data_IF_721957346818
#
_entry.id   IF_721957346818
#
_cell.length_a   1.000
_cell.length_b   1.000
_cell.length_c   1.000
_cell.angle_alpha   90.00
_cell.angle_beta   90.00
_cell.angle_gamma   90.00
#
_symmetry.space_group_name_H-M   'P 1'
#
loop_
_entity.id
_entity.type
_entity.pdbx_description
1 polymer ?
#
# COMPACT_ATOMS: atom_id res chain seq x y z
N UNK A 1 -10.00 9.12 -15.67
CA UNK A 1 -10.30 7.87 -15.82
C UNK A 1 -9.66 6.65 -15.22
N UNK A 2 -10.71 6.12 -14.82
CA UNK A 2 -9.97 4.79 -13.31
C UNK A 2 -10.15 3.65 -14.39
N UNK A 3 -9.30 2.94 -15.38
CA UNK A 3 -9.57 1.91 -16.13
C UNK A 3 -9.58 1.00 -15.72
N UNK A 4 -9.08 0.68 -14.75
CA UNK A 4 -9.19 -1.19 -14.22
C UNK A 4 -9.69 -0.93 -12.68
N UNK A 5 -10.53 -0.43 -11.72
CA UNK A 5 -11.08 -0.65 -10.41
C UNK A 5 -11.06 -2.10 -10.12
N UNK A 6 -10.45 -2.18 -9.02
CA UNK A 6 -10.10 -3.70 -8.11
C UNK A 6 -11.03 -3.78 -7.16
N UNK A 7 -12.01 -4.30 -7.32
CA UNK A 7 -12.97 -4.79 -5.88
C UNK A 7 -12.05 -6.03 -4.86
N UNK A 8 -11.94 -5.30 -3.97
CA UNK A 8 -11.29 -6.66 -3.03
C UNK A 8 -11.82 -6.79 -2.12
N UNK A 9 -12.05 -8.63 -2.61
CA UNK A 9 -12.63 -9.61 -2.00
C UNK A 9 -11.55 -10.08 -0.67
N UNK A 10 -12.30 -10.34 0.38
CA UNK A 10 -11.18 -10.46 1.58
C UNK A 10 -11.99 -11.75 2.40
N UNK A 11 -10.83 -12.78 2.40
CA UNK A 11 -11.38 -14.53 3.41
C UNK A 11 -10.29 -14.61 4.39
N UNK A 12 -10.90 -15.51 5.48
CA UNK A 12 -10.52 -15.14 6.72
C UNK A 12 -10.77 -14.60 7.80
N UNK A 13 -10.21 -14.56 8.85
CA UNK A 13 -10.97 -14.55 10.27
C UNK A 13 -9.93 -14.12 11.54
N UNK A 14 -10.47 -13.68 12.85
CA UNK A 14 -9.98 -13.31 13.73
C UNK A 14 -8.18 -12.31 13.23
N UNK A 15 -8.13 -11.33 12.47
CA UNK A 15 -7.23 -10.18 12.20
C UNK A 15 -6.01 -10.96 10.99
N UNK A 16 -6.11 -12.56 10.21
CA UNK A 16 -5.78 -12.87 9.79
C UNK A 16 -6.34 -13.12 8.55
N UNK A 17 -5.69 -12.19 6.98
CA UNK A 17 -6.89 -12.31 6.26
C UNK A 17 -6.11 -12.28 4.50
N UNK A 18 -6.55 -13.19 4.08
CA UNK A 18 -6.43 -12.75 2.26
C UNK A 18 -6.80 -12.02 1.35
N UNK A 19 -6.24 -10.80 0.74
CA UNK A 19 -7.29 -10.69 -0.09
C UNK A 19 -6.67 -10.52 -1.54
N UNK A 20 -7.88 -10.96 -2.18
CA UNK A 20 -8.08 -11.20 -3.88
C UNK A 20 -8.91 -10.10 -4.18
N UNK A 21 -8.26 -9.79 -5.71
CA UNK A 21 -8.73 -8.82 -6.44
C UNK A 21 -9.77 -9.03 -7.62
N UNK A 22 -10.93 -8.39 -7.86
CA UNK A 22 -11.50 -9.00 -8.86
C UNK A 22 -11.60 -7.58 -10.03
N UNK A 23 -11.43 -7.66 -10.57
CA UNK A 23 -11.28 -6.30 -12.12
C UNK A 23 -13.12 -6.27 -12.15
N UNK A 24 -13.25 -4.54 -11.96
CA UNK A 24 -14.28 -4.19 -12.36
C UNK A 24 -14.48 -3.06 -13.88
N UNK A 25 -15.82 -2.58 -13.98
CA UNK A 25 -15.51 -2.00 -15.56
C UNK A 25 -14.84 -0.82 -15.07
N UNK A 26 -14.62 -0.03 -16.25
CA UNK A 26 -13.52 1.82 -15.63
C UNK A 26 -15.09 2.16 -15.21
N UNK A 27 -14.26 3.31 -14.58
CA UNK A 27 -15.29 4.44 -14.07
C UNK A 27 -14.74 5.90 -14.05
N UNK A 28 -15.30 7.22 -13.74
CA UNK A 28 -14.83 8.41 -13.93
C UNK A 28 -14.55 8.60 -12.44
N UNK A 29 -13.84 9.50 -11.69
CA UNK A 29 -13.33 9.83 -10.95
C UNK A 29 -14.57 10.22 -9.91
N UNK A 30 -15.58 11.30 -10.72
CA UNK A 30 -17.14 11.38 -10.13
C UNK A 30 -17.70 10.31 -10.10
N UNK A 31 -18.16 9.27 -10.92
CA UNK A 31 -18.76 8.01 -10.58
C UNK A 31 -17.97 7.19 -9.27
N UNK A 32 -16.47 7.13 -9.23
CA UNK A 32 -16.27 6.71 -7.79
C UNK A 32 -16.21 7.12 -6.99
N UNK A 33 -16.50 8.57 -7.19
CA UNK A 33 -17.11 9.53 -5.88
C UNK A 33 -18.14 9.08 -5.16
N UNK A 34 -19.29 9.20 -5.99
CA UNK A 34 -20.57 8.74 -5.66
C UNK A 34 -20.72 7.20 -5.34
N UNK A 35 -19.88 6.43 -5.83
CA UNK A 35 -19.54 5.10 -5.13
C UNK A 35 -19.07 5.15 -3.66
N UNK A 36 -17.73 5.77 -3.35
CA UNK A 36 -17.36 5.95 -2.03
C UNK A 36 -18.51 6.57 -0.89
N UNK A 37 -19.14 7.75 -1.82
CA UNK A 37 -20.20 8.26 -0.68
C UNK A 37 -21.60 7.57 -0.40
N UNK A 38 -22.03 6.43 -1.08
CA UNK A 38 -23.09 5.55 -0.91
C UNK A 38 -23.08 4.79 0.40
N UNK A 39 -24.70 4.81 1.05
CA UNK A 39 -24.67 4.13 2.84
C UNK A 39 -23.88 2.73 2.15
N UNK A 40 -23.73 1.99 1.29
CA UNK A 40 -22.39 0.59 1.27
C UNK A 40 -21.44 0.89 1.61
N UNK A 41 -20.85 2.03 1.15
CA UNK A 41 -19.12 2.69 1.44
C UNK A 41 -19.03 3.29 2.00
N UNK A 42 -19.72 4.35 2.23
CA UNK A 42 -19.35 5.44 3.31
C UNK A 42 -18.56 5.27 4.78
N UNK A 43 -17.91 5.81 5.56
CA UNK A 43 -17.21 5.69 6.27
C UNK A 43 -17.72 6.03 7.62
N UNK A 44 -18.06 4.43 8.41
CA UNK A 44 -19.00 4.56 9.52
C UNK A 44 -18.34 5.33 10.51
N UNK A 45 -19.49 6.09 11.30
CA UNK A 45 -19.32 7.28 12.33
C UNK A 45 -18.15 6.45 13.34
N UNK A 46 -17.24 7.17 13.58
CA UNK A 46 -16.51 6.85 14.88
C UNK A 46 -16.32 8.06 15.71
N UNK A 47 -15.52 8.06 17.04
CA UNK A 47 -15.26 8.81 17.86
C UNK A 47 -13.59 9.43 17.62
N UNK A 48 -13.06 8.70 17.34
CA UNK A 48 -11.70 8.84 17.09
C UNK A 48 -10.79 7.45 16.52
N UNK A 49 -9.45 7.14 16.13
CA UNK A 49 -8.63 6.68 14.85
C UNK A 49 -8.84 5.40 15.45
N UNK A 50 -8.86 5.40 16.77
CA UNK A 50 -8.77 3.72 17.40
C UNK A 50 -9.96 2.87 17.16
N UNK A 51 -10.98 3.84 17.21
CA UNK A 51 -12.22 3.21 17.14
C UNK A 51 -12.52 2.86 16.06
N UNK A 52 -12.34 3.80 14.87
CA UNK A 52 -11.93 3.83 12.80
C UNK A 52 -11.33 2.21 13.06
N UNK A 53 -10.28 1.96 13.65
CA UNK A 53 -9.13 0.97 13.39
C UNK A 53 -10.15 -0.74 14.02
N UNK A 54 -10.55 -0.68 15.33
CA UNK A 54 -11.03 -1.57 15.46
C UNK A 54 -12.23 -1.89 14.55
N UNK A 55 -13.41 -0.79 14.18
CA UNK A 55 -14.26 -1.66 12.85
C UNK A 55 -13.92 -1.64 11.93
N UNK A 56 -12.64 -1.00 11.17
CA UNK A 56 -11.95 -1.50 10.30
C UNK A 56 -11.57 -3.23 9.81
N UNK A 57 -10.87 -3.66 11.25
CA UNK A 57 -10.24 -5.11 11.53
C UNK A 57 -11.12 -5.99 11.82
N UNK A 58 -12.58 -5.14 12.72
CA UNK A 58 -13.56 -6.01 12.94
C UNK A 58 -14.73 -6.71 12.26
N UNK A 59 -14.49 -6.02 10.78
CA UNK A 59 -15.42 -5.76 9.91
C UNK A 59 -14.84 -6.23 8.51
N UNK A 60 -13.66 -6.33 8.43
CA UNK A 60 -12.96 -6.44 7.13
C UNK A 60 -13.41 -7.52 6.23
N UNK A 61 -13.75 -8.71 6.84
CA UNK A 61 -14.42 -9.88 5.75
C UNK A 61 -15.66 -9.56 5.31
N UNK A 62 -16.59 -8.37 5.68
CA UNK A 62 -17.30 -8.25 5.55
C UNK A 62 -17.33 -7.08 4.09
N UNK A 63 -18.45 -6.90 3.12
CA UNK A 63 -18.12 -5.75 2.31
C UNK A 63 -17.12 -5.95 1.51
N UNK A 64 -17.00 -5.54 0.35
CA UNK A 64 -15.80 -5.62 -0.23
C UNK A 64 -15.15 -4.13 -1.36
N UNK A 65 -14.81 -3.39 -0.53
CA UNK A 65 -14.58 -2.50 -1.59
C UNK A 65 -13.90 -2.04 -2.67
N UNK A 66 -14.07 -1.49 -3.60
CA UNK A 66 -13.48 -0.66 -4.69
C UNK A 66 -12.35 -0.07 -4.52
N UNK A 67 -10.61 -0.59 -4.87
CA UNK A 67 -9.78 0.65 -4.97
C UNK A 67 -9.69 0.37 -6.28
N UNK A 68 -9.39 1.86 -6.70
CA UNK A 68 -8.88 2.56 -8.08
C UNK A 68 -6.99 2.61 -7.90
N UNK A 69 -6.52 1.19 -8.15
CA UNK A 69 -5.13 1.21 -7.42
C UNK A 69 -4.36 1.55 -8.77
N UNK A 70 -3.18 2.09 -9.15
CA UNK A 70 -2.01 1.74 -10.47
C UNK A 70 -2.67 2.91 -11.48
N UNK A 71 -3.10 3.97 -11.15
CA UNK A 71 -3.59 4.82 -11.98
C UNK A 71 -2.62 5.88 -12.75
N UNK A 72 -2.00 5.84 -13.73
CA UNK A 72 -0.54 6.05 -14.47
C UNK A 72 -1.07 7.31 -14.17
N UNK A 73 -0.28 8.41 -13.07
CA UNK A 73 -0.69 10.25 -13.87
C UNK A 73 -0.01 10.44 -12.67
N UNK A 74 -0.01 12.43 -12.76
CA UNK A 74 0.48 12.84 -11.31
C UNK A 74 -0.85 14.31 -11.44
N UNK A 75 -0.81 14.42 -9.66
CA UNK A 75 -0.97 15.45 -9.22
C UNK A 75 -0.79 16.89 -9.24
N UNK A 76 0.67 16.61 -9.41
CA UNK A 76 1.82 18.11 -8.81
C UNK A 76 1.57 18.32 -9.90
N UNK A 77 1.38 19.83 -10.00
CA UNK A 77 1.71 20.91 -11.18
C UNK A 77 2.84 21.09 -11.67
N UNK A 78 2.87 21.13 -12.77
CA UNK A 78 4.33 21.10 -13.20
C UNK A 78 5.30 22.41 -12.83
N UNK A 79 4.93 23.47 -11.84
CA UNK A 79 5.72 24.70 -11.84
C UNK A 79 5.87 24.03 -10.31
N UNK A 80 5.61 23.33 -9.69
CA UNK A 80 5.74 22.55 -8.20
C UNK A 80 7.34 21.92 -8.77
N UNK A 81 8.32 22.81 -7.87
CA UNK A 81 9.72 22.46 -8.57
C UNK A 81 10.37 21.64 -6.90
N UNK A 82 9.96 21.89 -5.66
CA UNK A 82 10.37 20.69 -4.68
C UNK A 82 9.23 19.94 -4.25
N UNK A 83 9.97 18.65 -3.80
CA UNK A 83 9.38 17.23 -3.84
C UNK A 83 8.33 17.12 -4.92
N UNK A 84 8.11 17.37 -5.99
CA UNK A 84 7.60 17.15 -6.83
C UNK A 84 7.89 15.24 -7.30
N UNK A 85 6.60 14.12 -6.92
CA UNK A 85 7.50 13.13 -7.52
C UNK A 85 7.76 12.42 -8.33
N UNK A 86 6.93 13.52 -9.89
CA UNK A 86 7.65 13.16 -10.54
C UNK A 86 8.95 13.48 -11.38
N UNK A 87 9.78 14.26 -10.23
CA UNK A 87 11.05 14.71 -10.50
C UNK A 87 11.82 14.66 -9.12
N UNK A 88 11.94 13.52 -8.96
CA UNK A 88 12.79 13.61 -7.13
C UNK A 88 14.71 13.50 -7.21
N UNK A 89 14.63 13.46 -8.92
CA UNK A 89 15.99 13.53 -9.00
C UNK A 89 17.25 12.32 -8.20
N UNK A 90 16.83 11.30 -8.22
CA UNK A 90 17.25 10.21 -7.46
C UNK A 90 18.05 9.20 -8.73
N UNK A 91 18.99 8.58 -7.61
CA UNK A 91 19.35 7.58 -9.21
C UNK A 91 18.93 6.44 -9.59
N UNK A 92 17.67 6.62 -9.09
CA UNK A 92 16.42 5.91 -9.88
C UNK A 92 16.46 6.19 -11.33
N UNK A 93 16.42 7.56 -11.47
CA UNK A 93 15.84 8.39 -12.84
C UNK A 93 17.58 8.14 -13.40
N UNK A 94 18.49 7.80 -13.65
CA UNK A 94 19.70 7.44 -13.84
C UNK A 94 19.25 5.85 -15.02
N UNK A 95 18.08 4.93 -14.30
CA UNK A 95 17.59 3.72 -15.41
C UNK A 95 17.47 4.15 -16.20
N UNK A 96 16.20 5.27 -16.50
CA UNK A 96 15.72 5.84 -17.78
C UNK A 96 17.26 6.91 -18.27
N UNK A 97 17.41 7.48 -17.55
CA UNK A 97 18.41 8.46 -18.29
C UNK A 97 19.73 7.88 -19.25
N UNK A 98 20.01 6.79 -18.50
CA UNK A 98 21.23 6.12 -19.17
C UNK A 98 21.28 4.75 -20.07
N UNK A 99 19.96 3.71 -19.05
CA UNK A 99 19.76 2.49 -19.67
C UNK A 99 18.78 2.13 -20.52
N UNK A 100 17.93 3.75 -20.81
CA UNK A 100 16.93 3.94 -21.43
C UNK A 100 15.64 2.78 -21.21
N UNK A 101 15.26 2.58 -19.95
CA UNK A 101 14.49 1.49 -19.47
C UNK A 101 13.71 1.97 -18.25
N UNK A 102 12.20 1.93 -18.82
CA UNK A 102 10.96 2.47 -17.99
C UNK A 102 10.16 1.18 -17.29
N UNK A 103 10.29 1.33 -16.13
CA UNK A 103 9.37 0.19 -15.21
C UNK A 103 8.01 0.66 -14.70
N UNK A 104 6.77 0.31 -15.18
CA UNK A 104 5.53 0.99 -14.71
C UNK A 104 5.17 0.44 -13.59
N UNK A 105 5.46 1.25 -12.68
CA UNK A 105 4.88 1.63 -11.23
C UNK A 105 6.77 2.06 -10.31
N UNK A 106 7.30 0.86 -11.30
CA UNK A 106 8.75 1.49 -10.53
C UNK A 106 9.25 2.69 -10.22
N UNK A 107 9.56 3.29 -11.61
CA UNK A 107 10.14 4.73 -12.17
C UNK A 107 8.87 5.45 -12.71
N UNK A 108 7.20 5.17 -12.69
CA UNK A 108 6.57 5.69 -13.21
C UNK A 108 5.94 5.60 -11.96
N UNK A 109 5.07 7.50 -11.88
CA UNK A 109 4.10 7.97 -11.06
C UNK A 109 2.87 6.91 -11.24
N UNK A 110 2.21 6.35 -9.70
CA UNK A 110 0.69 6.22 -9.73
C UNK A 110 -0.21 7.22 -8.92
N UNK A 111 -1.58 6.82 -8.89
CA UNK A 111 -2.28 7.40 -8.22
C UNK A 111 -3.50 6.42 -8.05
N UNK A 112 -3.50 6.51 -6.28
CA UNK A 112 -4.35 5.24 -5.88
C UNK A 112 -5.45 6.34 -5.35
N UNK A 113 -6.49 6.24 -5.94
CA UNK A 113 -8.04 6.07 -6.01
C UNK A 113 -8.73 5.33 -4.44
N UNK A 114 -8.66 5.42 -3.17
CA UNK A 114 -9.53 4.60 -2.14
C UNK A 114 -10.64 5.72 -2.30
N UNK A 115 -11.24 4.44 -1.13
CA UNK A 115 -12.52 4.19 0.34
C UNK A 115 -12.02 3.73 0.95
N UNK A 116 -13.60 3.98 2.23
CA UNK A 116 -13.43 3.33 3.23
C UNK A 116 -12.98 1.63 3.13
N UNK A 117 -12.12 1.13 3.99
CA UNK A 117 -11.93 -0.34 3.85
C UNK A 117 -10.84 -0.44 2.64
N UNK A 118 -10.50 0.65 1.61
CA UNK A 118 -9.49 0.47 0.61
C UNK A 118 -8.37 -0.32 1.39
N UNK A 119 -7.83 -1.47 1.21
CA UNK A 119 -6.27 -1.63 1.98
C UNK A 119 -5.03 -1.72 0.91
N UNK A 120 -4.12 -2.07 1.07
CA UNK A 120 -2.50 -2.47 1.07
C UNK A 120 -2.19 -3.39 1.46
N UNK A 121 -1.88 -4.83 1.08
CA UNK A 121 -0.92 -5.64 2.21
C UNK A 121 0.12 -5.62 2.17
N UNK A 122 0.23 -6.23 3.68
CA UNK A 122 2.00 -6.25 3.99
C UNK A 122 2.84 -6.80 2.69
N UNK A 123 3.85 -5.77 2.69
CA UNK A 123 4.43 -6.11 1.50
C UNK A 123 5.83 -5.30 1.57
N UNK A 124 7.00 -5.13 1.32
CA UNK A 124 7.93 -4.34 0.84
C UNK A 124 8.27 -3.92 -0.46
N UNK A 125 8.65 -2.34 -1.08
CA UNK A 125 8.81 -2.18 -1.99
C UNK A 125 9.49 -3.43 -3.14
N UNK A 126 9.40 -2.69 -4.64
CA UNK A 126 9.24 -4.03 -5.83
C UNK A 126 11.79 -3.75 -5.89
N UNK A 127 12.57 -4.58 -5.22
CA UNK A 127 13.59 -4.62 -4.88
C UNK A 127 13.81 -3.87 -3.67
N UNK A 128 13.20 -3.94 -3.22
CA UNK A 128 13.59 -3.56 -1.51
C UNK A 128 13.69 -1.58 -1.56
N UNK A 129 13.17 -1.31 -2.63
CA UNK A 129 13.08 0.26 -3.18
C UNK A 129 12.91 0.84 -1.45
N UNK A 130 13.40 2.67 -2.00
CA UNK A 130 12.41 3.51 -1.16
C UNK A 130 11.19 3.48 -1.84
N UNK A 131 10.13 3.69 -0.85
CA UNK A 131 8.76 4.72 -1.60
C UNK A 131 8.19 5.87 -0.97
N UNK A 132 7.68 6.27 -1.64
CA UNK A 132 7.84 8.41 -1.25
C UNK A 132 5.71 7.90 -1.68
N UNK A 133 4.72 8.92 -0.84
CA UNK A 133 3.61 8.71 -0.92
C UNK A 133 3.19 10.19 -0.47
N UNK A 134 2.49 10.66 -1.28
CA UNK A 134 1.90 11.90 -1.58
C UNK A 134 0.28 12.01 -1.10
N UNK A 135 -0.09 12.65 0.39
CA UNK A 135 -2.13 12.34 0.56
C UNK A 135 -2.37 13.85 0.05
N UNK A 136 -2.84 13.67 -1.44
CA UNK A 136 -3.07 15.41 -2.20
C UNK A 136 -4.57 15.82 -1.87
N UNK A 137 -5.39 14.95 -0.92
CA UNK A 137 -6.45 15.04 -0.90
C UNK A 137 -7.16 14.18 -0.16
N UNK A 138 -8.56 14.33 0.51
CA UNK A 138 -9.80 12.89 1.42
C UNK A 138 -9.23 13.01 2.82
N UNK A 139 -9.96 11.72 2.82
CA UNK A 139 -9.97 11.22 4.24
C UNK A 139 -8.32 10.76 4.86
N UNK A 140 -8.10 10.59 5.71
CA UNK A 140 -6.51 10.18 6.10
C UNK A 140 -6.36 8.54 5.72
N UNK A 141 -5.02 7.95 5.46
CA UNK A 141 -4.51 6.80 5.76
C UNK A 141 -4.05 6.34 7.03
N UNK A 142 -4.22 5.44 7.00
CA UNK A 142 -3.60 4.64 8.12
C UNK A 142 -2.73 3.36 7.38
N UNK A 143 -1.12 3.90 8.14
CA UNK A 143 -0.01 2.58 8.08
C UNK A 143 0.46 1.67 8.95
N UNK A 144 0.90 1.21 8.82
CA UNK A 144 1.48 -0.16 9.94
C UNK A 144 2.70 -0.28 9.04
N UNK A 145 4.08 -0.33 9.98
CA UNK A 145 5.45 -0.54 9.74
C UNK A 145 6.04 -1.37 10.63
N UNK A 146 6.82 -2.57 9.78
CA UNK A 146 7.52 -3.43 10.56
C UNK A 146 9.00 -2.85 10.60
N UNK A 147 9.65 -2.56 11.36
CA UNK A 147 11.14 -2.09 11.33
C UNK A 147 11.72 -2.98 10.46
N UNK A 148 13.01 -3.12 9.17
CA UNK A 148 13.89 -3.70 8.52
C UNK A 148 14.89 -4.87 9.18
N UNK A 149 15.16 -4.33 10.07
CA UNK A 149 15.39 -5.35 11.49
C UNK A 149 14.82 -6.45 12.08
N UNK A 150 13.73 -6.31 11.71
CA UNK A 150 12.41 -7.34 12.05
C UNK A 150 11.73 -7.56 11.05
N UNK A 151 12.10 -7.21 9.72
CA UNK A 151 11.34 -8.02 8.56
C UNK A 151 11.21 -9.65 8.22
N UNK A 152 12.39 -10.13 8.46
CA UNK A 152 12.32 -11.82 8.88
C UNK A 152 11.67 -12.94 9.76
N UNK A 153 11.52 -11.63 10.85
CA UNK A 153 10.51 -11.73 12.23
C UNK A 153 9.09 -11.92 11.53
N UNK A 154 8.84 -11.29 10.55
CA UNK A 154 7.04 -11.05 10.03
C UNK A 154 7.23 -12.21 8.97
N UNK A 155 8.36 -12.45 8.11
CA UNK A 155 8.02 -13.34 6.82
C UNK A 155 8.21 -14.61 7.52
N UNK A 156 8.76 -14.83 9.01
CA UNK A 156 8.06 -16.33 9.56
C UNK A 156 6.86 -16.61 10.45
N UNK A 157 6.39 -15.62 10.86
CA UNK A 157 4.68 -15.89 11.04
C UNK A 157 4.15 -15.82 10.00
N UNK A 158 4.33 -14.59 8.82
CA UNK A 158 3.17 -14.64 7.76
C UNK A 158 3.73 -16.86 6.87
N UNK A 159 4.80 -17.27 7.03
CA UNK A 159 4.59 -18.44 6.72
C UNK A 159 3.55 -19.43 7.46
N UNK A 160 3.64 -19.25 9.04
CA UNK A 160 3.01 -20.09 9.69
C UNK A 160 1.66 -19.87 9.85
N UNK A 161 1.17 -18.77 9.29
CA UNK A 161 -0.52 -17.83 9.41
C UNK A 161 -1.22 -18.18 7.75
N UNK A 162 -0.40 -18.48 6.88
CA UNK A 162 -0.44 -18.57 5.26
C UNK A 162 0.20 -19.98 4.70
N UNK A 163 0.35 -20.82 5.62
CA UNK A 163 0.37 -22.43 5.30
C UNK A 163 0.67 -22.76 3.90
N UNK A 164 -0.96 -22.59 2.73
CA UNK A 164 -1.14 -23.15 1.80
C UNK A 164 -0.28 -21.92 0.63
N UNK A 165 -0.07 -20.61 1.32
CA UNK A 165 0.43 -19.75 0.07
C UNK A 165 2.07 -19.94 0.16
N UNK A 166 2.45 -20.26 1.52
CA UNK A 166 3.99 -20.07 1.55
C UNK A 166 4.79 -21.38 0.79
N UNK A 167 4.10 -22.61 0.63
CA UNK A 167 4.22 -23.61 -0.13
C UNK A 167 4.70 -23.26 -1.52
N UNK A 168 3.49 -22.47 -2.12
CA UNK A 168 3.72 -22.06 -3.66
C UNK A 168 4.93 -20.67 -4.01
N UNK A 169 5.21 -20.09 -3.03
CA UNK A 169 6.44 -18.90 -3.16
C UNK A 169 6.73 -18.70 -1.80
N UNK A 170 8.05 -18.25 -1.55
CA UNK A 170 8.96 -18.59 -0.55
C UNK A 170 9.02 -16.85 -0.34
N UNK A 171 8.42 -15.74 -1.25
CA UNK A 171 8.53 -14.36 -1.44
C UNK A 171 7.05 -14.48 -1.22
N UNK A 172 6.00 -15.04 -0.68
CA UNK A 172 4.48 -14.64 -1.26
C UNK A 172 3.95 -13.60 -0.52
N UNK A 173 4.73 -12.81 0.48
CA UNK A 173 4.21 -11.45 0.50
C UNK A 173 4.38 -10.13 -0.61
N UNK A 174 5.29 -10.52 -1.73
CA UNK A 174 5.07 -9.62 -2.40
C UNK A 174 4.52 -9.84 -3.50
N UNK A 175 3.04 -10.64 -3.13
CA UNK A 175 1.96 -11.26 -4.57
C UNK A 175 0.88 -10.14 -3.36
N UNK A 176 1.26 -8.76 -2.13
CA UNK A 176 0.03 -8.03 -1.93
C UNK A 176 -0.72 -8.32 -1.95
N UNK A 177 -0.81 -9.53 -0.70
CA UNK A 177 -2.37 -10.28 -0.75
C UNK A 177 -2.62 -10.65 1.02
N UNK A 178 -1.18 -10.84 1.84
CA UNK A 178 -1.59 -11.06 2.80
C UNK A 178 -1.58 -9.71 4.10
N UNK A 179 -2.93 -9.69 4.67
CA UNK A 179 -3.40 -9.08 5.79
C UNK A 179 -3.53 -9.37 7.16
N UNK A 180 -2.31 -8.95 8.13
CA UNK A 180 -2.34 -9.30 9.23
C UNK A 180 -2.64 -7.85 10.40
N UNK A 181 -3.23 -8.07 10.96
CA UNK A 181 -3.40 -7.09 11.99
C UNK A 181 -2.60 -7.05 13.54
N UNK A 182 -3.04 -5.57 13.65
CA UNK A 182 -1.88 -5.45 14.92
C UNK A 182 -1.80 -6.04 16.31
N UNK A 183 -3.42 -6.92 16.35
CA UNK A 183 -3.28 -7.88 17.85
C UNK A 183 -2.64 -8.86 17.17
N UNK A 184 -2.68 -9.34 15.97
CA UNK A 184 -2.13 -11.01 15.70
C UNK A 184 -0.80 -10.58 15.74
N UNK A 185 -0.11 -9.29 14.95
CA UNK A 185 1.15 -8.91 15.43
C UNK A 185 1.87 -8.86 16.99
N UNK A 186 0.90 -8.28 17.61
CA UNK A 186 1.45 -7.93 19.01
C UNK A 186 1.60 -9.53 19.53
N UNK A 187 0.36 -10.40 19.32
CA UNK A 187 0.11 -11.63 20.19
C UNK A 187 1.79 -12.49 19.63
N UNK A 188 2.07 -12.04 18.79
CA UNK A 188 3.56 -12.90 18.31
C UNK A 188 4.97 -12.03 19.15
N UNK A 189 4.42 -10.91 19.09
CA UNK A 189 5.68 -10.12 19.25
C UNK A 189 6.72 -9.39 18.48
N UNK A 190 5.85 -9.63 17.47
CA UNK A 190 6.43 -8.34 16.06
C UNK A 190 6.44 -6.93 16.18
N UNK A 191 7.22 -6.42 16.51
CA UNK A 191 7.71 -5.19 16.57
C UNK A 191 7.29 -4.15 15.65
N UNK A 192 5.47 -3.53 15.61
CA UNK A 192 5.61 -2.52 14.35
C UNK A 192 5.39 -1.32 15.24
N UNK A 193 5.29 -0.28 14.05
CA UNK A 193 4.94 1.06 14.52
C UNK A 193 3.45 1.18 13.68
N UNK A 194 2.62 2.31 14.08
CA UNK A 194 1.17 2.89 13.60
C UNK A 194 1.31 4.18 13.28
N UNK A 195 0.78 4.75 11.99
CA UNK A 195 0.85 6.34 11.71
C UNK A 195 -0.34 6.84 11.02
N UNK A 196 -0.90 7.81 11.19
CA UNK A 196 -2.34 8.14 10.04
C UNK A 196 -1.49 9.46 9.48
N UNK A 197 -1.49 8.81 8.24
CA UNK A 197 -1.44 10.10 7.64
C UNK A 197 -2.46 10.90 6.74
N UNK A 198 -2.38 12.50 7.25
CA UNK A 198 -3.44 13.68 6.73
C UNK A 198 -3.42 13.98 5.20
N UNK A 199 -4.26 14.74 5.11
CA UNK A 199 -3.90 15.39 3.34
C UNK A 199 -3.55 16.46 3.50
N UNK A 200 -2.27 16.17 2.65
CA UNK A 200 -0.91 17.28 2.50
C UNK A 200 0.16 16.92 3.29
N UNK A 201 0.60 15.50 3.40
CA UNK A 201 1.46 14.60 4.28
C UNK A 201 1.72 13.86 3.20
N UNK A 202 3.63 13.80 3.11
CA UNK A 202 4.17 12.93 3.11
C UNK A 202 4.80 11.50 4.20
N UNK A 203 4.40 10.08 3.21
CA UNK A 203 4.89 9.02 4.43
C UNK A 203 6.11 8.41 2.96
N UNK A 204 7.26 8.25 3.76
CA UNK A 204 8.17 7.60 2.87
C UNK A 204 8.61 6.31 3.70
N UNK A 205 8.64 5.54 2.71
CA UNK A 205 9.12 3.72 3.27
C UNK A 205 10.53 3.66 3.19
N UNK A 206 10.98 3.28 3.52
CA UNK A 206 12.38 2.54 3.70
C UNK A 206 12.50 1.28 2.92
N UNK A 207 14.47 0.85 2.50
CA UNK A 207 14.33 -0.37 2.04
C UNK A 207 14.12 -1.60 2.88
N UNK A 208 13.29 -2.45 2.51
CA UNK A 208 12.97 -3.75 3.41
C UNK A 208 12.40 -3.21 4.33
N UNK A 209 11.62 -2.02 4.73
CA UNK A 209 10.49 -1.83 5.77
C UNK A 209 8.88 -2.61 5.25
N UNK A 210 8.66 -3.69 5.94
CA UNK A 210 7.56 -4.21 5.54
C UNK A 210 6.58 -2.90 6.21
N UNK A 211 5.37 -3.18 5.05
CA UNK A 211 4.31 -1.68 5.19
C UNK A 211 3.14 -2.31 5.24
N UNK A 212 1.99 -1.91 5.73
CA UNK A 212 0.37 -2.41 5.24
C UNK A 212 -0.41 -0.89 5.91
N UNK A 213 -1.51 -1.09 5.16
CA UNK A 213 -2.82 0.34 5.91
C UNK A 213 -3.94 0.13 4.64
N UNK A 214 -4.83 1.02 4.81
CA UNK A 214 -5.96 1.31 4.19
C UNK A 214 -6.04 3.36 3.75
N UNK A 215 -6.76 3.20 2.85
CA UNK A 215 -7.25 4.43 2.16
C UNK A 215 -6.37 4.88 0.72
N UNK A 216 -6.75 5.75 0.07
CA UNK A 216 -6.00 6.89 -1.25
C UNK A 216 -5.10 7.44 -0.77
N UNK A 217 -4.04 7.69 -1.92
CA UNK A 217 -3.02 8.44 -2.11
C UNK A 217 -2.24 8.41 -3.58
N UNK A 218 -1.32 9.44 -4.01
CA UNK A 218 -0.49 9.17 -4.58
C UNK A 218 1.03 8.63 -4.50
N UNK A 219 1.82 7.59 -4.74
CA UNK A 219 3.02 7.16 -4.64
C UNK A 219 4.06 7.02 -5.85
N UNK A 220 5.24 7.01 -5.61
CA UNK A 220 6.54 6.50 -6.29
C UNK A 220 7.40 5.20 -5.57
N UNK A 221 8.21 4.73 -6.50
CA UNK A 221 9.75 4.38 -5.76
C UNK A 221 10.49 5.31 -6.07
N UNK A 222 11.59 5.20 -5.11
CA UNK A 222 12.85 5.80 -5.15
C UNK A 222 13.80 5.36 -5.02
N UNK A 223 15.48 5.89 -5.28
CA UNK A 223 16.49 5.01 -4.68
C UNK A 223 17.73 6.33 -4.05
N UNK A 224 18.38 5.48 -3.23
CA UNK A 224 19.17 6.41 -3.21
C UNK A 224 20.99 5.29 -3.09
N UNK A 225 22.11 5.80 -2.69
CA UNK A 225 23.28 5.31 -2.89
C UNK A 225 23.04 3.91 -2.23
N UNK A 226 22.85 3.98 -0.94
CA UNK A 226 22.70 2.98 0.47
C UNK A 226 21.61 1.92 0.31
N UNK A 227 21.08 1.80 -0.84
CA UNK A 227 19.50 0.99 -1.44
C UNK A 227 20.29 -0.26 -2.10
N UNK A 228 21.74 0.01 -2.93
CA UNK A 228 21.79 -1.23 -4.08
C UNK A 228 22.42 -2.51 -3.11
N UNK A 229 23.12 -1.69 -1.82
CA UNK A 229 23.06 -3.25 -1.31
C UNK A 229 21.85 -3.93 -1.01
N UNK A 230 20.86 -3.48 -0.72
CA UNK A 230 19.43 -4.20 -0.89
C UNK A 230 19.41 -4.86 -1.72
N UNK A 231 19.27 -4.24 -3.12
CA UNK A 231 18.95 -4.48 -4.05
C UNK A 231 19.11 -5.65 -4.72
N UNK A 232 20.94 -5.49 -4.16
CA UNK A 232 21.22 -6.83 -4.59
C UNK A 232 21.00 -8.42 -3.94
N UNK A 233 20.44 -8.17 -2.87
CA UNK A 233 20.00 -9.41 -2.28
C UNK A 233 18.15 -9.71 -1.75
N UNK A 234 17.70 -8.61 -2.77
CA UNK A 234 16.08 -9.28 -2.78
C UNK A 234 15.63 -9.96 -3.38
N UNK A 235 15.19 -10.73 -2.45
CA UNK A 235 14.73 -12.41 -3.23
C UNK A 235 13.44 -12.00 -3.93
N UNK A 236 13.26 -12.54 -5.36
CA UNK A 236 12.15 -12.63 -5.83
C UNK A 236 11.33 -14.02 -5.42
#
# INVERSE_FOLDING_TARGET
LIAAPLQQVTTGQAGVFTQHHKKKKAMTESEYRRLTNSEKHQTPFYSDFEDLERKYWKTRPYDSPVYGADVSGSLFDENTKQWNLGHLGTIQDLLEQECGVVIEGINTLYLYFGMWKTAFAWHTEDMDLYSINCLHFGEPKTWYAVPPEHGRRLEGLARELFLGSSWGCEAFLRHKVALISPTVLNDNGIPFGRVTQEAGEFMVTFPYGYHSGFNCAEAINFATQRWIDYGKVAWE
#
